data_IF_866771649689
#
_entry.id   IF_866771649689
#
_cell.length_a   1.000
_cell.length_b   1.000
_cell.length_c   1.000
_cell.angle_alpha   90.00
_cell.angle_beta   90.00
_cell.angle_gamma   90.00
#
_symmetry.space_group_name_H-M   'P 1'
#
loop_
_entity.id
_entity.type
_entity.pdbx_description
1 polymer ?
#
# COMPACT_ATOMS: atom_id res chain seq x y z
N UNK A 1 -14.65 2.64 10.90
CA UNK A 1 -15.69 2.92 10.72
C UNK A 1 -15.34 4.64 10.08
N UNK A 2 -15.39 4.81 8.96
CA UNK A 2 -15.54 6.48 8.30
C UNK A 2 -16.80 7.02 9.11
N UNK A 3 -16.33 8.42 8.62
CA UNK A 3 -16.74 9.30 9.20
C UNK A 3 -17.44 10.61 8.18
N UNK A 4 -18.05 11.80 8.35
CA UNK A 4 -17.56 12.73 7.58
C UNK A 4 -17.12 14.04 6.88
N UNK A 5 -15.38 13.53 7.48
CA UNK A 5 -14.18 14.27 7.75
C UNK A 5 -13.45 13.42 6.86
N UNK A 6 -14.10 12.21 6.47
CA UNK A 6 -13.22 11.14 5.46
C UNK A 6 -11.49 11.18 5.94
N UNK A 7 -10.77 11.41 7.01
CA UNK A 7 -9.62 11.62 7.25
C UNK A 7 -8.96 10.70 8.59
N UNK A 8 -9.08 9.14 7.85
CA UNK A 8 -8.94 7.69 8.59
C UNK A 8 -10.68 7.22 9.05
N UNK A 9 -10.22 5.60 9.37
CA UNK A 9 -11.24 5.11 9.99
C UNK A 9 -10.77 5.02 10.97
N UNK A 10 -12.21 5.23 12.17
CA UNK A 10 -12.14 5.11 13.68
C UNK A 10 -12.24 3.98 13.55
N UNK A 11 -11.28 3.35 14.89
CA UNK A 11 -11.55 2.08 15.47
C UNK A 11 -12.58 1.94 17.07
N UNK A 12 -13.22 0.86 16.63
CA UNK A 12 -13.72 0.71 17.57
C UNK A 12 -13.34 -0.47 18.81
N UNK A 13 -12.77 1.10 19.91
CA UNK A 13 -11.46 0.21 20.66
C UNK A 13 -12.04 -0.77 21.93
N UNK A 14 -13.62 -0.73 21.82
CA UNK A 14 -14.27 -1.41 23.12
C UNK A 14 -13.93 -2.86 22.36
N UNK A 15 -14.26 -3.41 21.16
CA UNK A 15 -14.14 -5.05 20.35
C UNK A 15 -12.22 -4.84 20.17
N UNK A 16 -11.76 -3.38 19.91
CA UNK A 16 -10.46 -4.75 19.34
C UNK A 16 -9.53 -3.31 19.69
N UNK A 17 -8.26 -3.82 20.44
CA UNK A 17 -7.36 -3.03 21.14
C UNK A 17 -5.93 -2.74 19.47
N UNK A 18 -5.80 -1.53 18.88
CA UNK A 18 -5.12 -1.70 17.72
C UNK A 18 -3.54 -1.55 18.47
N UNK A 19 -3.07 -1.90 17.61
CA UNK A 19 -1.16 -1.83 18.16
C UNK A 19 -0.15 -1.63 16.20
N UNK A 20 0.15 -0.12 16.26
CA UNK A 20 1.31 -0.42 15.37
C UNK A 20 2.48 -0.23 15.73
N UNK A 21 3.28 -1.06 14.91
CA UNK A 21 4.34 -1.98 14.88
C UNK A 21 5.69 -1.97 13.90
N UNK A 22 6.56 -1.85 14.33
CA UNK A 22 7.75 -1.77 12.94
C UNK A 22 7.98 -2.92 12.72
N UNK A 23 7.92 -3.43 11.54
CA UNK A 23 7.80 -5.46 11.22
C UNK A 23 9.00 -5.06 11.35
N UNK A 24 9.90 -5.02 11.56
CA UNK A 24 11.42 -5.55 11.56
C UNK A 24 11.56 -5.66 13.25
N UNK A 25 11.51 -4.27 14.01
CA UNK A 25 12.13 -4.85 15.33
C UNK A 25 10.74 -5.48 16.60
N UNK A 26 9.26 -5.53 16.06
CA UNK A 26 8.24 -5.56 16.82
C UNK A 26 8.07 -4.61 17.51
N UNK A 27 8.71 -2.92 17.71
CA UNK A 27 8.71 -2.31 18.51
C UNK A 27 7.23 -1.42 18.40
N UNK A 28 6.57 -0.46 19.12
CA UNK A 28 5.95 0.57 18.95
C UNK A 28 6.40 1.20 17.83
N UNK A 29 5.88 1.82 16.72
CA UNK A 29 6.11 3.19 15.98
C UNK A 29 6.54 4.76 16.64
N UNK A 30 5.01 4.55 17.60
CA UNK A 30 4.37 5.51 17.96
C UNK A 30 2.77 6.13 16.85
N UNK A 31 2.45 7.71 17.42
CA UNK A 31 1.47 8.12 16.58
C UNK A 31 1.46 8.44 15.11
N UNK A 32 1.10 8.08 14.20
CA UNK A 32 1.34 9.16 12.96
C UNK A 32 2.54 8.66 12.72
N UNK A 33 3.63 7.43 12.91
CA UNK A 33 4.24 6.94 12.08
C UNK A 33 3.52 5.74 11.33
N UNK A 34 4.21 5.26 10.43
CA UNK A 34 4.16 3.82 9.33
C UNK A 34 4.62 2.95 10.15
N UNK A 35 3.38 1.76 10.48
CA UNK A 35 4.24 0.58 10.61
C UNK A 35 3.36 -0.56 10.48
N UNK A 36 2.90 -2.04 10.51
CA UNK A 36 2.33 -2.73 10.86
C UNK A 36 0.96 -2.87 11.51
N UNK A 37 0.09 -3.06 11.37
CA UNK A 37 -1.17 -3.16 11.87
C UNK A 37 -1.44 -4.47 12.72
N UNK A 38 -1.91 -4.25 14.39
CA UNK A 38 -1.91 -5.52 15.01
C UNK A 38 -3.24 -5.56 15.89
N UNK A 39 -3.66 -6.27 15.92
CA UNK A 39 -4.75 -6.27 16.54
C UNK A 39 -5.14 -7.53 17.81
N UNK A 40 -5.38 -6.97 19.01
CA UNK A 40 -5.81 -7.92 19.77
C UNK A 40 -7.63 -7.37 19.98
N UNK A 41 -8.13 -8.99 19.75
CA UNK A 41 -9.60 -8.88 20.51
C UNK A 41 -10.28 -9.06 21.91
N UNK A 42 -10.99 -8.01 22.13
CA UNK A 42 -11.46 -7.96 23.32
C UNK A 42 -12.41 -8.62 24.08
N UNK A 43 -13.18 -9.02 23.61
CA UNK A 43 -14.79 -9.24 23.78
C UNK A 43 -15.04 -10.46 22.41
N UNK A 44 -14.24 -11.10 21.52
CA UNK A 44 -14.58 -12.31 21.13
C UNK A 44 -13.95 -13.72 21.73
N UNK A 45 -15.27 -14.27 21.91
CA UNK A 45 -15.09 -15.47 22.82
C UNK A 45 -14.23 -17.04 21.61
N UNK A 46 -15.57 -17.07 20.32
CA UNK A 46 -15.03 -17.96 19.67
C UNK A 46 -13.52 -17.11 18.93
N UNK A 47 -12.80 -17.52 18.59
CA UNK A 47 -11.58 -17.86 17.72
C UNK A 47 -11.01 -16.02 18.94
N UNK A 48 -10.41 -16.41 19.68
CA UNK A 48 -9.90 -14.86 20.00
C UNK A 48 -8.47 -14.58 19.55
N UNK A 49 -8.62 -13.30 18.94
CA UNK A 49 -6.75 -13.54 18.31
C UNK A 49 -6.17 -12.24 19.14
N UNK A 50 -4.76 -12.66 19.83
CA UNK A 50 -4.06 -12.17 20.48
C UNK A 50 -3.01 -11.15 19.22
N UNK A 51 -2.52 -10.45 19.28
CA UNK A 51 -1.42 -9.66 18.67
C UNK A 51 -1.50 -10.37 17.66
N UNK A 52 -2.80 -10.39 17.07
CA UNK A 52 -2.85 -11.25 15.07
C UNK A 52 -2.03 -9.80 14.55
N UNK A 53 -1.19 -10.45 13.91
CA UNK A 53 -0.39 -9.17 12.84
C UNK A 53 -0.88 -9.21 11.24
N UNK A 54 -1.74 -8.38 10.82
CA UNK A 54 -2.35 -8.26 9.76
C UNK A 54 -1.66 -8.35 8.56
N UNK A 55 -0.67 -7.67 8.68
CA UNK A 55 0.47 -7.73 7.65
C UNK A 55 0.05 -6.08 6.93
N UNK A 56 -0.71 -5.51 7.18
CA UNK A 56 -1.17 -4.03 6.71
C UNK A 56 -0.41 -2.82 6.75
N UNK A 57 -0.01 -2.24 6.52
CA UNK A 57 1.13 -0.82 6.58
C UNK A 57 0.00 0.34 6.46
N UNK A 58 -0.03 0.45 7.94
CA UNK A 58 -0.85 2.23 8.58
C UNK A 58 -0.32 3.04 9.62
N UNK A 59 -0.65 3.77 9.67
CA UNK A 59 -0.50 4.48 10.99
C UNK A 59 -1.49 4.86 12.26
N UNK A 60 -1.50 4.88 12.94
CA UNK A 60 -2.45 5.27 14.11
C UNK A 60 -2.72 6.47 14.56
N UNK A 61 -3.89 7.18 14.53
CA UNK A 61 -3.73 8.86 15.16
C UNK A 61 -5.01 8.57 16.45
N UNK A 62 -4.68 8.93 17.55
CA UNK A 62 -4.91 9.06 19.04
C UNK A 62 -5.57 10.75 18.79
N UNK A 63 -5.76 11.78 17.83
CA UNK A 63 -5.94 13.13 18.69
C UNK A 63 -7.80 12.91 18.42
N UNK A 64 -8.20 14.39 19.33
CA UNK A 64 -9.69 13.98 19.04
C UNK A 64 -10.36 14.25 17.89
N UNK A 65 -10.80 13.86 16.82
CA UNK A 65 -11.60 13.96 15.17
C UNK A 65 -12.62 14.92 15.49
N UNK A 66 -12.91 16.04 14.66
CA UNK A 66 -13.73 16.85 14.31
C UNK A 66 -14.73 16.51 14.61
N UNK A 67 -14.67 15.30 14.09
CA UNK A 67 -16.47 14.68 14.18
C UNK A 67 -16.91 14.40 15.34
N UNK A 68 -16.12 14.88 16.81
CA UNK A 68 -16.81 14.93 17.84
C UNK A 68 -16.16 13.09 18.13
N UNK A 69 -15.56 12.32 17.61
CA UNK A 69 -14.95 10.84 18.09
C UNK A 69 -13.79 11.37 18.64
N UNK A 70 -13.64 10.55 20.24
CA UNK A 70 -12.50 10.19 20.52
C UNK A 70 -11.86 9.19 20.18
N UNK A 71 -12.25 7.93 19.59
CA UNK A 71 -11.80 6.72 19.24
C UNK A 71 -10.50 6.69 18.31
N UNK A 72 -9.52 6.24 18.71
CA UNK A 72 -7.69 6.38 17.72
C UNK A 72 -8.89 5.77 16.12
N UNK A 73 -7.94 6.45 15.08
CA UNK A 73 -8.20 6.35 13.88
C UNK A 73 -6.73 5.94 13.14
N UNK A 74 -6.90 4.65 12.29
CA UNK A 74 -6.20 4.25 11.45
C UNK A 74 -5.98 5.13 9.89
N UNK A 75 -4.82 5.29 9.32
CA UNK A 75 -4.82 6.18 8.22
C UNK A 75 -5.46 5.02 6.94
N UNK A 76 -5.64 5.38 5.80
CA UNK A 76 -5.87 4.38 4.62
C UNK A 76 -4.09 3.47 4.50
N UNK A 77 -4.62 2.21 4.53
CA UNK A 77 -3.72 1.49 3.84
C UNK A 77 -2.33 2.02 3.25
N UNK A 78 -1.00 1.56 2.99
CA UNK A 78 -0.08 2.12 2.26
C UNK A 78 0.46 0.67 1.41
N UNK A 79 0.05 -0.63 2.09
CA UNK A 79 0.30 -1.65 1.32
C UNK A 79 0.61 -2.63 2.51
N UNK A 80 1.05 -3.98 2.03
CA UNK A 80 1.56 -5.23 2.88
C UNK A 80 3.14 -5.23 3.08
N UNK A 81 3.33 -6.08 4.20
CA UNK A 81 4.44 -6.07 4.62
C UNK A 81 5.36 -7.37 3.98
N UNK A 82 4.03 -8.06 3.31
CA UNK A 82 4.63 -9.78 2.78
C UNK A 82 4.25 -9.29 1.07
N UNK A 83 3.79 -8.09 0.64
CA UNK A 83 3.82 -7.79 -0.53
C UNK A 83 5.44 -7.25 -1.14
N UNK A 84 5.87 -6.30 0.10
CA UNK A 84 7.01 -5.86 -0.11
C UNK A 84 8.12 -6.34 -0.87
N UNK A 85 8.94 -5.80 -2.03
CA UNK A 85 9.78 -6.52 -2.63
C UNK A 85 10.99 -5.60 -2.61
N UNK A 86 12.59 -6.35 -2.19
CA UNK A 86 13.24 -5.22 -2.06
C UNK A 86 14.34 -5.50 -3.19
N UNK A 87 14.37 -4.22 -3.74
CA UNK A 87 15.31 -4.52 -5.23
C UNK A 87 16.04 -3.24 -4.97
N UNK A 88 17.62 -4.13 -5.10
CA UNK A 88 18.80 -3.16 -4.85
C UNK A 88 18.64 -2.07 -4.01
N UNK A 89 18.26 -3.25 -2.85
CA UNK A 89 18.22 -2.36 -1.48
C UNK A 89 16.98 -1.09 -1.04
N UNK A 90 16.11 -0.85 -2.22
CA UNK A 90 14.83 -0.39 -1.75
C UNK A 90 13.74 -1.02 -2.20
N UNK A 91 12.66 -0.57 -1.21
CA UNK A 91 11.68 -1.22 -0.78
C UNK A 91 10.54 -1.01 -1.92
N UNK A 92 9.57 -1.90 -2.82
CA UNK A 92 8.80 -1.98 -3.67
C UNK A 92 7.62 -2.15 -3.12
N UNK A 93 6.74 -1.76 -3.47
CA UNK A 93 5.25 -2.13 -2.83
C UNK A 93 4.01 -2.35 -4.31
N UNK A 94 3.46 -3.60 -4.78
CA UNK A 94 2.78 -3.35 -5.71
C UNK A 94 1.79 -2.54 -6.27
N UNK A 95 1.19 -1.95 -4.55
CA UNK A 95 0.16 -0.74 -4.58
C UNK A 95 0.75 0.41 -4.73
N UNK A 96 2.04 0.91 -4.80
CA UNK A 96 2.65 2.11 -5.37
C UNK A 96 2.53 2.00 -6.65
N UNK A 97 3.44 0.89 -7.30
CA UNK A 97 3.40 0.72 -9.09
C UNK A 97 1.98 1.00 -9.89
N UNK A 98 0.80 0.27 -8.77
CA UNK A 98 -0.79 0.26 -9.28
C UNK A 98 -1.11 1.45 -9.59
N UNK A 99 -0.54 2.69 -7.82
CA UNK A 99 -1.35 3.67 -8.14
C UNK A 99 -0.52 4.60 -9.07
N UNK A 100 0.68 4.04 -9.45
CA UNK A 100 1.54 5.47 -10.26
C UNK A 100 0.85 4.87 -11.83
N UNK A 101 0.62 3.60 -12.24
CA UNK A 101 -0.02 3.69 -13.23
C UNK A 101 -1.61 4.00 -13.57
N UNK A 102 -2.34 3.71 -12.61
CA UNK A 102 -3.95 4.48 -12.23
C UNK A 102 -3.83 5.88 -13.03
N UNK A 103 -2.66 6.54 -12.05
CA UNK A 103 -2.44 8.02 -12.07
C UNK A 103 -1.97 8.61 -13.65
N UNK A 104 -1.89 7.41 -14.52
CA UNK A 104 -1.84 7.62 -15.96
C UNK A 104 -3.16 7.87 -17.07
N UNK A 105 -4.26 6.91 -16.11
CA UNK A 105 -5.04 7.42 -17.34
C UNK A 105 -5.42 6.47 -18.42
N UNK A 106 -6.44 6.87 -19.09
CA UNK A 106 -6.87 5.88 -20.01
C UNK A 106 -6.43 5.24 -21.48
N UNK A 107 -5.26 5.46 -21.69
CA UNK A 107 -4.15 4.76 -22.21
C UNK A 107 -3.48 3.35 -21.80
N UNK A 108 -3.84 3.18 -20.40
CA UNK A 108 -3.50 1.88 -19.89
C UNK A 108 -4.38 0.90 -19.06
N UNK A 109 -4.58 -0.23 -19.65
CA UNK A 109 -4.97 -1.45 -19.04
C UNK A 109 -4.96 -0.85 -17.30
N UNK A 110 -5.82 -1.61 -16.78
CA UNK A 110 -5.51 -1.55 -14.75
C UNK A 110 -4.92 -3.12 -15.00
N UNK A 111 -4.53 -3.76 -15.47
CA UNK A 111 -3.82 -5.28 -15.70
C UNK A 111 -2.21 -4.82 -15.68
N UNK A 112 -1.57 -5.26 -14.73
CA UNK A 112 -0.06 -5.14 -14.89
C UNK A 112 0.38 -6.56 -14.19
N UNK A 113 1.64 -6.88 -14.23
CA UNK A 113 2.42 -7.86 -14.13
C UNK A 113 4.23 -7.40 -13.36
N UNK A 114 4.31 -8.04 -12.11
CA UNK A 114 5.73 -7.19 -11.80
C UNK A 114 6.38 -8.64 -11.85
N UNK A 115 7.63 -8.34 -12.90
CA UNK A 115 8.53 -9.26 -12.38
C UNK A 115 9.96 -9.01 -12.10
N UNK A 116 10.25 -10.05 -10.76
CA UNK A 116 11.83 -9.92 -10.02
C UNK A 116 12.71 -10.95 -10.66
N UNK A 117 13.41 -10.91 -11.34
CA UNK A 117 14.82 -11.33 -11.79
C UNK A 117 15.85 -11.09 -11.40
N UNK A 118 17.11 -11.75 -11.72
CA UNK A 118 18.47 -11.31 -11.08
C UNK A 118 19.22 -11.88 -12.64
N UNK A 119 20.10 -10.63 -12.89
CA UNK A 119 20.74 -10.62 -13.73
C UNK A 119 22.00 -9.81 -13.29
N UNK A 120 23.22 -10.26 -13.50
CA UNK A 120 24.94 -10.39 -13.27
C UNK A 120 24.64 -10.01 -11.72
N UNK A 121 24.40 -11.02 -11.07
CA UNK A 121 24.20 -10.50 -9.50
C UNK A 121 23.02 -9.52 -9.06
N UNK A 122 22.79 -8.80 -9.96
CA UNK A 122 21.86 -7.33 -9.41
C UNK A 122 20.37 -7.65 -9.78
N UNK A 123 19.77 -7.93 -9.08
CA UNK A 123 18.09 -7.70 -8.65
C UNK A 123 17.56 -6.88 -9.98
N UNK A 124 16.73 -7.18 -10.74
CA UNK A 124 16.20 -6.47 -11.88
C UNK A 124 14.24 -6.52 -11.86
N UNK A 125 13.94 -5.04 -12.09
CA UNK A 125 12.39 -5.23 -11.45
C UNK A 125 12.09 -5.00 -12.96
N UNK A 126 11.10 -5.85 -13.68
CA UNK A 126 10.28 -5.63 -15.45
C UNK A 126 8.95 -5.66 -15.00
N UNK A 127 8.51 -4.20 -15.18
CA UNK A 127 6.67 -3.97 -15.35
C UNK A 127 6.00 -4.35 -16.71
N UNK A 128 5.52 -5.03 -16.86
CA UNK A 128 4.73 -5.43 -17.77
C UNK A 128 3.61 -4.51 -17.48
N UNK A 129 2.90 -3.47 -18.68
CA UNK A 129 1.87 -3.39 -18.30
C UNK A 129 1.12 -3.81 -19.75
N UNK A 130 -0.33 -4.02 -19.63
CA UNK A 130 -1.10 -4.38 -20.80
C UNK A 130 -1.84 -3.11 -21.49
N UNK A 131 -1.55 -2.65 -22.24
CA UNK A 131 -2.14 -1.31 -23.20
C UNK A 131 -3.71 -1.53 -23.69
N UNK A 132 -4.52 -0.79 -24.30
CA UNK A 132 -5.98 -0.63 -24.57
C UNK A 132 -5.45 -0.97 -26.15
N UNK A 133 -6.11 -1.55 -26.88
CA UNK A 133 -6.74 -1.83 -27.75
C UNK A 133 -6.33 -0.83 -29.11
N UNK A 134 -6.60 0.21 -28.43
CA UNK A 134 -7.20 1.57 -29.20
C UNK A 134 -5.51 2.44 -29.67
N UNK A 135 -4.35 1.97 -28.68
CA UNK A 135 -3.15 1.91 -29.24
C UNK A 135 -2.42 1.46 -30.07
N UNK A 136 -3.21 0.30 -30.54
CA UNK A 136 -2.28 -0.45 -31.40
C UNK A 136 -2.46 0.09 -33.43
N UNK A 137 -2.01 1.21 -33.02
CA UNK A 137 -2.29 1.90 -34.30
C UNK A 137 -0.90 1.88 -34.90
N UNK A 138 -0.25 2.11 -35.91
CA UNK A 138 0.81 1.56 -36.50
C UNK A 138 2.14 2.30 -36.42
N UNK A 139 1.96 3.35 -35.00
CA UNK A 139 2.76 4.04 -34.60
C UNK A 139 3.97 3.69 -33.52
N UNK A 140 4.96 2.62 -33.84
CA UNK A 140 5.71 2.42 -33.16
C UNK A 140 6.45 3.36 -31.77
N UNK A 141 6.48 5.08 -32.43
CA UNK A 141 6.76 6.35 -31.89
C UNK A 141 5.81 6.46 -30.66
N UNK A 142 4.59 6.18 -30.81
CA UNK A 142 3.26 6.42 -29.51
C UNK A 142 3.56 4.98 -28.64
N UNK A 143 4.02 4.13 -28.76
CA UNK A 143 4.04 3.51 -27.93
C UNK A 143 5.83 3.57 -27.51
N UNK A 144 6.83 4.21 -27.62
CA UNK A 144 8.01 4.63 -27.10
C UNK A 144 7.68 5.30 -26.01
N UNK A 145 6.76 6.41 -26.55
CA UNK A 145 6.79 7.78 -25.87
C UNK A 145 5.91 7.00 -24.42
N UNK A 146 4.86 6.16 -24.66
CA UNK A 146 4.35 5.64 -23.80
C UNK A 146 5.24 4.89 -23.00
N UNK A 147 6.30 4.03 -23.43
CA UNK A 147 7.07 3.23 -22.33
C UNK A 147 7.77 4.16 -21.48
N UNK A 148 8.34 5.51 -21.96
CA UNK A 148 9.42 6.76 -21.66
C UNK A 148 8.26 6.96 -20.03
N UNK A 149 7.21 7.99 -20.87
CA UNK A 149 6.11 8.35 -19.52
C UNK A 149 5.97 6.85 -18.44
N UNK A 150 5.75 5.86 -18.51
CA UNK A 150 5.19 5.03 -17.62
C UNK A 150 6.65 4.81 -17.12
N UNK A 151 8.27 4.63 -17.44
CA UNK A 151 9.70 3.98 -16.71
C UNK A 151 9.36 5.72 -16.26
N UNK A 152 9.14 7.22 -16.34
CA UNK A 152 9.33 8.19 -15.61
C UNK A 152 8.60 8.59 -14.22
N UNK A 153 7.24 7.79 -14.35
CA UNK A 153 6.21 7.34 -13.01
C UNK A 153 6.40 6.84 -12.73
N UNK A 154 7.16 5.59 -12.94
CA UNK A 154 7.34 4.73 -11.72
C UNK A 154 8.91 4.56 -11.25
N UNK A 155 9.75 5.46 -11.85
CA UNK A 155 10.79 5.70 -10.93
C UNK A 155 10.59 6.92 -9.79
N UNK A 156 9.56 7.77 -9.69
CA UNK A 156 8.93 8.85 -8.84
C UNK A 156 8.32 8.13 -7.64
N UNK A 157 7.57 6.75 -7.65
CA UNK A 157 6.73 6.26 -7.23
C UNK A 157 7.69 5.88 -5.95
#
# INVERSE_FOLDING_TARGET
MDCKQHNGLHINHDFFYPEVLDPVTNESVGDNNLGELVFTTLVKEGMPLLRYRTKDLTSIDHSTCECGRTTPRISKFKGRTDDMKVIRGVNVFPTQVETALLSMGGDISNHYMMIVDRENNTDKLTVMVEVNENLFSDEISKLNDLKKKVGAKLKQA
#
